data_IF_313799838893
#
_entry.id   IF_313799838893
#
_cell.length_a   1.000
_cell.length_b   1.000
_cell.length_c   1.000
_cell.angle_alpha   90.00
_cell.angle_beta   90.00
_cell.angle_gamma   90.00
#
_symmetry.space_group_name_H-M   'P 1'
#
loop_
_entity.id
_entity.type
_entity.pdbx_description
1 polymer ?
#
# COMPACT_ATOMS: atom_id res chain seq x y z
N UNK A 1 52.61 -15.80 -7.32
CA UNK A 1 51.88 -15.29 -5.90
C UNK A 1 50.96 -14.62 -6.55
N UNK A 2 51.75 -13.72 -7.81
CA UNK A 2 50.46 -12.51 -8.19
C UNK A 2 49.89 -13.20 -8.79
N UNK A 3 50.02 -14.14 -9.78
CA UNK A 3 48.43 -14.40 -10.77
C UNK A 3 47.57 -15.03 -10.12
N UNK A 4 47.77 -15.47 -9.08
CA UNK A 4 46.80 -16.08 -7.77
C UNK A 4 45.60 -14.98 -7.81
N UNK A 5 46.56 -13.90 -6.98
CA UNK A 5 45.89 -13.08 -6.30
C UNK A 5 45.06 -12.24 -7.66
N UNK A 6 45.22 -11.99 -9.20
CA UNK A 6 44.49 -11.29 -9.98
C UNK A 6 43.21 -11.83 -10.42
N UNK A 7 43.54 -13.26 -9.72
CA UNK A 7 42.01 -14.48 -10.78
C UNK A 7 41.61 -14.42 -9.78
N UNK A 8 41.77 -14.30 -8.52
CA UNK A 8 40.96 -14.14 -7.10
C UNK A 8 39.88 -12.67 -7.48
N UNK A 9 41.02 -11.87 -7.58
CA UNK A 9 40.34 -10.59 -7.54
C UNK A 9 39.72 -10.46 -9.07
N UNK A 10 39.90 -11.12 -10.13
CA UNK A 10 38.89 -10.53 -11.35
C UNK A 10 37.54 -11.75 -11.01
N UNK A 11 37.77 -13.18 -10.23
CA UNK A 11 36.20 -13.55 -9.64
C UNK A 11 35.64 -13.35 -9.35
N UNK A 12 36.05 -12.46 -7.92
CA UNK A 12 35.51 -11.94 -6.82
C UNK A 12 34.80 -10.47 -7.54
N UNK A 13 35.42 -9.61 -8.63
CA UNK A 13 35.24 -8.79 -9.04
C UNK A 13 33.09 -9.17 -10.15
N UNK A 14 33.72 -10.01 -11.06
CA UNK A 14 32.31 -10.89 -11.64
C UNK A 14 31.33 -11.26 -10.90
N UNK A 15 31.30 -11.47 -9.69
CA UNK A 15 30.28 -12.39 -8.67
C UNK A 15 29.64 -10.91 -8.16
N UNK A 16 30.81 -9.56 -7.48
CA UNK A 16 30.17 -8.41 -7.26
C UNK A 16 29.16 -8.16 -8.76
N UNK A 17 29.78 -7.75 -9.51
CA UNK A 17 28.81 -7.06 -10.81
C UNK A 17 27.45 -7.80 -11.03
N UNK A 18 27.57 -9.11 -10.80
CA UNK A 18 26.43 -10.06 -11.17
C UNK A 18 25.23 -9.68 -10.02
N UNK A 19 25.82 -9.83 -8.71
CA UNK A 19 25.26 -9.44 -7.54
C UNK A 19 24.35 -8.12 -7.79
N UNK A 20 25.39 -6.93 -7.87
CA UNK A 20 24.47 -5.66 -8.02
C UNK A 20 23.54 -5.61 -9.17
N UNK A 21 23.87 -6.11 -10.51
CA UNK A 21 22.83 -6.05 -11.56
C UNK A 21 21.34 -7.25 -11.18
N UNK A 22 21.48 -8.52 -10.47
CA UNK A 22 20.23 -8.70 -10.06
C UNK A 22 19.72 -8.12 -9.33
N UNK A 23 20.46 -7.56 -8.03
CA UNK A 23 19.90 -6.50 -7.37
C UNK A 23 19.01 -4.89 -7.70
N UNK A 24 19.38 -4.44 -8.97
CA UNK A 24 18.88 -3.31 -9.92
C UNK A 24 17.81 -4.06 -10.37
N UNK A 25 17.65 -5.35 -10.58
CA UNK A 25 16.94 -5.58 -11.62
C UNK A 25 15.91 -6.08 -10.79
N UNK A 26 16.28 -7.09 -9.20
CA UNK A 26 14.99 -6.89 -8.61
C UNK A 26 14.35 -5.67 -8.18
N UNK A 27 15.00 -4.36 -8.15
CA UNK A 27 14.52 -3.11 -7.47
C UNK A 27 13.36 -2.69 -8.68
N UNK A 28 14.11 -2.77 -9.47
CA UNK A 28 13.30 -2.39 -10.91
C UNK A 28 11.95 -3.35 -10.74
N UNK A 29 12.14 -4.38 -10.77
CA UNK A 29 10.77 -5.27 -11.00
C UNK A 29 9.83 -4.51 -9.53
N UNK A 30 10.67 -4.38 -8.15
CA UNK A 30 9.59 -4.10 -7.27
C UNK A 30 9.05 -2.70 -7.24
N UNK A 31 10.16 -1.84 -7.83
CA UNK A 31 9.10 -0.54 -7.98
C UNK A 31 8.04 -0.59 -9.14
N UNK A 32 8.31 -1.41 -9.90
CA UNK A 32 6.93 -1.23 -11.14
C UNK A 32 6.08 -2.26 -10.55
N UNK A 33 6.58 -2.97 -9.83
CA UNK A 33 5.15 -3.89 -8.96
C UNK A 33 4.35 -3.03 -8.09
N UNK A 34 4.95 -1.90 -6.99
CA UNK A 34 4.57 -0.82 -6.60
C UNK A 34 3.54 -0.08 -7.18
N UNK A 35 4.20 0.29 -8.21
CA UNK A 35 3.36 1.28 -9.04
C UNK A 35 2.79 0.85 -9.91
N UNK A 36 2.10 -0.44 -10.29
CA UNK A 36 1.45 -1.34 -10.95
C UNK A 36 -0.43 -0.74 -9.84
N UNK A 37 0.54 -1.46 -8.60
CA UNK A 37 -0.34 -1.78 -7.19
C UNK A 37 -0.76 -0.58 -7.10
N UNK A 38 0.03 0.79 -6.76
CA UNK A 38 -0.58 2.34 -6.34
C UNK A 38 -1.69 2.87 -7.71
N UNK A 39 -1.60 2.59 -8.82
CA UNK A 39 -2.35 3.12 -9.80
C UNK A 39 -3.46 2.17 -10.08
N UNK A 40 -3.35 1.09 -9.46
CA UNK A 40 -4.73 -0.38 -10.05
C UNK A 40 -6.30 0.59 -9.58
N UNK A 41 -6.82 0.03 -11.01
CA UNK A 41 -7.99 0.88 -10.68
C UNK A 41 -8.99 0.26 -9.94
N UNK A 42 -9.84 1.26 -9.13
CA UNK A 42 -10.69 0.98 -8.05
C UNK A 42 -11.52 -0.33 -8.61
N UNK A 43 -11.86 -1.20 -7.29
CA UNK A 43 -12.57 -2.36 -7.29
C UNK A 43 -14.26 -2.32 -7.12
N UNK A 44 -13.97 -1.13 -6.09
CA UNK A 44 -15.43 -0.84 -5.83
C UNK A 44 -15.08 0.70 -5.03
N UNK A 45 -16.33 1.44 -5.86
CA UNK A 45 -16.36 3.06 -4.93
C UNK A 45 -17.64 3.50 -4.47
N UNK A 46 -17.59 3.86 -3.57
CA UNK A 46 -18.21 5.22 -2.99
C UNK A 46 -18.46 6.52 -2.46
N UNK A 47 -19.28 7.16 -2.85
CA UNK A 47 -19.31 9.02 -2.32
C UNK A 47 -19.93 9.03 -1.23
N UNK A 48 -19.14 9.77 -0.11
CA UNK A 48 -20.01 9.92 1.23
C UNK A 48 -21.29 10.68 0.95
N UNK A 49 -22.02 10.61 2.35
CA UNK A 49 -23.21 11.43 2.25
C UNK A 49 -23.26 12.38 2.48
N UNK A 50 -22.22 13.45 2.37
CA UNK A 50 -21.65 15.15 2.25
C UNK A 50 -21.50 15.06 0.97
N UNK A 51 -21.09 14.10 -0.08
CA UNK A 51 -20.73 14.46 -1.52
C UNK A 51 -18.97 14.66 -1.45
N UNK A 52 -18.50 15.10 -0.33
CA UNK A 52 -17.33 15.65 -0.15
C UNK A 52 -16.12 14.42 -0.59
N UNK A 53 -16.08 13.66 0.01
CA UNK A 53 -15.33 12.44 -0.45
C UNK A 53 -15.67 10.97 -1.24
N UNK A 54 -14.72 10.57 -2.28
CA UNK A 54 -15.09 9.44 -2.51
C UNK A 54 -14.00 9.16 -1.73
N UNK A 55 -14.65 7.51 -1.67
CA UNK A 55 -13.80 6.12 -0.73
C UNK A 55 -13.89 4.66 -1.73
N UNK A 56 -12.62 4.33 -2.27
CA UNK A 56 -12.16 3.69 -3.31
C UNK A 56 -11.35 2.21 -2.62
N UNK A 57 -12.14 1.28 -3.18
CA UNK A 57 -11.51 -0.25 -2.29
C UNK A 57 -10.56 -0.45 -3.51
N UNK A 58 -9.69 -0.42 -3.46
CA UNK A 58 -8.29 -0.77 -4.23
C UNK A 58 -7.79 -2.32 -3.84
N UNK A 59 -8.02 -3.36 -4.55
CA UNK A 59 -7.68 -4.93 -4.85
C UNK A 59 -6.04 -5.04 -5.39
N UNK A 60 -5.38 -5.48 -4.95
CA UNK A 60 -3.63 -5.85 -5.53
C UNK A 60 -3.51 -7.03 -6.01
N UNK A 61 -4.55 -8.04 -5.76
CA UNK A 61 -4.28 -8.99 -5.89
C UNK A 61 -3.87 -10.02 -6.92
N UNK A 62 -3.96 -9.34 -7.96
CA UNK A 62 -3.49 -9.65 -9.42
C UNK A 62 -2.30 -10.17 -9.13
N UNK A 63 -1.12 -9.65 -8.62
CA UNK A 63 0.46 -9.11 -8.61
C UNK A 63 0.82 -10.36 -7.40
N UNK A 64 1.48 -10.71 -7.46
CA UNK A 64 2.38 -12.37 -6.31
C UNK A 64 1.57 -12.41 -5.06
N UNK A 65 0.48 -13.81 -5.26
CA UNK A 65 -0.01 -14.15 -4.52
C UNK A 65 -0.82 -13.42 -3.53
N UNK A 66 -0.69 -12.09 -3.71
CA UNK A 66 -1.79 -10.68 -2.71
C UNK A 66 -3.27 -11.21 -3.11
N UNK A 67 -3.87 -12.19 -3.56
CA UNK A 67 -4.89 -12.16 -4.00
C UNK A 67 -5.86 -12.34 -3.09
N UNK A 68 -6.29 -11.89 -2.04
CA UNK A 68 -7.21 -11.38 -1.25
C UNK A 68 -6.96 -10.03 -0.18
N UNK A 69 -6.11 -9.31 -0.62
CA UNK A 69 -5.59 -7.76 -0.14
C UNK A 69 -5.96 -6.83 -0.88
N UNK A 70 -6.56 -5.70 -0.19
CA UNK A 70 -6.80 -4.33 -1.15
C UNK A 70 -6.49 -3.30 -0.11
N UNK A 71 -6.33 -1.94 -0.47
CA UNK A 71 -5.83 -0.54 0.64
C UNK A 71 -7.43 0.08 0.53
N UNK A 72 -8.03 1.17 1.42
CA UNK A 72 -8.71 2.20 1.07
C UNK A 72 -7.87 3.48 0.37
N UNK A 73 -9.01 3.81 -0.35
CA UNK A 73 -8.33 5.08 -0.92
C UNK A 73 -9.22 6.22 -1.22
N UNK A 74 -8.99 7.16 0.24
CA UNK A 74 -9.81 8.46 0.38
C UNK A 74 -9.37 9.82 -0.56
N UNK A 75 -10.28 10.10 -1.15
CA UNK A 75 -10.22 11.29 -1.98
C UNK A 75 -10.86 12.08 -1.71
N UNK A 76 -10.39 13.71 -1.06
CA UNK A 76 -10.79 14.73 -1.14
C UNK A 76 -11.33 15.45 -2.28
N UNK A 77 -12.90 15.57 -2.75
CA UNK A 77 -12.90 16.44 -3.77
C UNK A 77 -13.08 17.53 -4.03
N UNK A 78 -12.75 18.40 -2.81
CA UNK A 78 -12.02 19.73 -3.20
C UNK A 78 -10.97 19.87 -2.65
N UNK A 79 -9.99 18.80 -2.70
CA UNK A 79 -8.69 18.85 -2.76
C UNK A 79 -7.88 17.81 -3.49
N UNK A 80 -8.39 17.41 -4.90
CA UNK A 80 -8.49 16.24 -5.44
C UNK A 80 -6.95 15.32 -5.81
N UNK A 81 -6.11 15.87 -5.07
CA UNK A 81 -4.45 16.31 -5.25
C UNK A 81 -4.34 14.80 -3.83
N UNK A 82 -5.11 15.30 -2.96
CA UNK A 82 -5.09 15.02 -1.35
C UNK A 82 -5.74 13.72 -1.54
N UNK A 83 -4.72 12.56 -1.85
CA UNK A 83 -5.43 10.85 -1.81
C UNK A 83 -4.77 10.45 -0.54
N UNK A 84 -5.32 9.52 -0.08
CA UNK A 84 -5.05 9.48 1.40
C UNK A 84 -5.21 7.79 1.28
N UNK A 85 -4.23 7.02 1.64
CA UNK A 85 -3.95 5.52 1.29
C UNK A 85 -4.02 5.00 2.61
N UNK A 86 -4.55 3.82 2.86
CA UNK A 86 -4.59 3.13 4.44
C UNK A 86 -3.12 2.19 4.15
N UNK A 87 -3.40 1.32 5.05
CA UNK A 87 -2.50 -0.18 4.89
C UNK A 87 -2.76 -0.88 4.31
N UNK A 88 -2.48 -1.92 3.91
CA UNK A 88 -3.42 -2.97 3.22
C UNK A 88 -4.16 -3.89 4.42
N UNK A 89 -5.45 -4.32 3.81
CA UNK A 89 -6.07 -5.09 4.51
C UNK A 89 -6.60 -6.26 4.32
N UNK A 90 -7.23 -7.20 4.80
CA UNK A 90 -7.95 -8.26 3.90
C UNK A 90 -9.15 -8.15 3.22
N UNK A 91 -9.74 -8.31 2.10
CA UNK A 91 -10.95 -8.55 1.66
C UNK A 91 -12.39 -8.95 2.16
N UNK A 92 -11.86 -10.18 3.26
CA UNK A 92 -12.74 -10.84 3.81
C UNK A 92 -13.69 -10.08 4.50
N UNK A 93 -12.96 -9.46 5.27
CA UNK A 93 -13.79 -8.35 5.94
C UNK A 93 -14.21 -7.38 6.08
N UNK A 94 -14.25 -6.61 4.40
CA UNK A 94 -14.55 -5.57 3.68
C UNK A 94 -15.91 -5.53 3.61
N UNK A 95 -16.74 -4.35 4.08
CA UNK A 95 -18.01 -4.04 3.79
C UNK A 95 -17.85 -2.62 3.88
N UNK A 96 -18.29 -2.08 2.03
CA UNK A 96 -18.13 -0.65 1.82
C UNK A 96 -19.24 -0.19 2.31
N UNK A 97 -19.94 -0.07 3.69
CA UNK A 97 -20.60 0.59 4.08
C UNK A 97 -20.20 2.02 4.81
N UNK A 98 -20.54 3.41 4.09
CA UNK A 98 -20.01 4.48 4.16
C UNK A 98 -20.59 4.65 5.55
N UNK A 99 -19.46 5.34 6.57
CA UNK A 99 -19.65 6.04 7.78
C UNK A 99 -19.63 7.30 7.36
N UNK A 100 -20.29 8.77 7.81
CA UNK A 100 -19.48 9.91 7.59
C UNK A 100 -20.28 10.48 9.28
N UNK A 101 -19.28 11.28 9.90
CA UNK A 101 -19.87 12.29 11.19
C UNK A 101 -18.93 13.26 10.95
N UNK A 102 -19.27 14.41 12.02
CA UNK A 102 -18.57 15.78 11.63
C UNK A 102 -16.84 15.64 11.73
N UNK A 103 -16.31 14.73 12.19
CA UNK A 103 -14.76 14.48 12.69
C UNK A 103 -14.27 13.36 11.68
N UNK A 104 -14.76 12.38 11.36
CA UNK A 104 -14.67 11.13 10.36
C UNK A 104 -15.40 11.02 9.09
N UNK A 105 -14.47 10.25 7.99
CA UNK A 105 -15.52 10.00 7.00
C UNK A 105 -14.57 8.28 6.64
N UNK A 106 -15.68 7.10 6.64
CA UNK A 106 -14.93 5.77 6.23
C UNK A 106 -15.72 4.98 6.05
N UNK A 107 -15.35 4.00 5.82
CA UNK A 107 -16.67 2.73 5.80
C UNK A 107 -16.57 1.82 6.89
N UNK A 108 -16.90 0.68 7.16
CA UNK A 108 -17.17 -0.33 8.17
C UNK A 108 -15.71 -0.55 8.89
N UNK A 109 -15.33 -0.63 9.94
CA UNK A 109 -14.17 -0.92 10.32
C UNK A 109 -12.96 0.31 10.09
N UNK A 110 -13.07 1.43 9.20
CA UNK A 110 -11.96 1.54 8.34
C UNK A 110 -12.52 3.40 8.94
N UNK A 111 -11.85 4.15 9.48
CA UNK A 111 -11.92 6.10 9.76
C UNK A 111 -11.08 6.29 9.13
N UNK A 112 -11.07 7.48 8.84
CA UNK A 112 -10.15 8.80 7.84
C UNK A 112 -10.44 9.91 9.14
N UNK A 113 -10.05 10.17 10.17
CA UNK A 113 -9.92 11.29 10.85
C UNK A 113 -9.48 12.36 9.72
N UNK A 114 -10.42 13.66 9.82
CA UNK A 114 -10.64 14.90 8.60
C UNK A 114 -9.35 15.82 9.10
N UNK A 115 -9.38 16.01 10.56
CA UNK A 115 -8.35 17.07 10.57
C UNK A 115 -6.86 16.58 11.18
N UNK A 116 -6.34 15.62 11.68
CA UNK A 116 -5.48 14.89 11.89
C UNK A 116 -4.97 13.94 10.46
N UNK A 117 -5.75 13.46 9.20
CA UNK A 117 -5.15 12.97 8.37
C UNK A 117 -4.89 11.88 8.59
N UNK A 118 -5.18 10.84 9.43
CA UNK A 118 -4.80 9.66 9.72
C UNK A 118 -6.55 8.86 9.86
N UNK A 119 -5.70 7.34 9.79
CA UNK A 119 -6.78 6.49 9.95
C UNK A 119 -7.17 5.68 10.97
N UNK A 120 -8.15 5.38 11.73
CA UNK A 120 -8.20 4.18 12.91
C UNK A 120 -8.57 2.82 12.10
N UNK A 121 -8.23 2.22 12.40
CA UNK A 121 -8.06 0.73 11.80
C UNK A 121 -8.64 -0.11 13.02
N UNK A 122 -10.50 -0.41 12.98
CA UNK A 122 -10.87 -1.53 14.00
C UNK A 122 -10.62 -2.60 13.27
N UNK A 123 -10.53 -3.25 12.22
CA UNK A 123 -10.41 -4.12 11.40
C UNK A 123 -10.21 -5.23 12.57
N UNK A 124 -10.96 -6.54 12.81
CA UNK A 124 -10.53 -8.10 13.29
C UNK A 124 -9.69 -8.61 12.28
N UNK A 125 -8.75 -9.25 12.91
CA UNK A 125 -7.58 -9.91 12.69
C UNK A 125 -6.88 -8.93 11.77
N UNK A 126 -6.64 -8.07 11.85
CA UNK A 126 -5.88 -6.83 11.06
C UNK A 126 -4.44 -7.20 10.85
N UNK A 127 -3.22 -7.96 10.03
CA UNK A 127 -2.45 -7.67 10.37
C UNK A 127 -1.30 -6.70 9.42
N UNK A 128 -0.22 -6.08 9.83
CA UNK A 128 0.63 -5.46 9.32
C UNK A 128 0.82 -6.23 8.36
N UNK A 129 1.15 -6.16 7.02
CA UNK A 129 2.05 -6.47 6.00
C UNK A 129 3.10 -5.35 5.30
N UNK A 130 3.76 -5.98 5.20
CA UNK A 130 5.33 -5.19 4.69
C UNK A 130 5.37 -4.32 3.68
N UNK A 131 4.39 -4.56 2.58
CA UNK A 131 4.30 -3.78 1.47
C UNK A 131 3.33 -2.34 1.90
N UNK A 132 3.07 -1.88 3.50
CA UNK A 132 2.73 -0.90 3.44
C UNK A 132 3.88 0.46 3.77
N UNK A 133 4.63 -0.10 3.21
CA UNK A 133 6.18 0.75 3.56
C UNK A 133 5.74 1.74 2.06
N UNK A 134 4.88 1.04 0.74
CA UNK A 134 4.94 1.31 0.06
C UNK A 134 3.48 1.67 -0.87
N UNK A 135 2.69 1.16 -0.16
CA UNK A 135 1.16 0.96 -0.74
C UNK A 135 0.50 2.74 0.70
N UNK A 136 0.87 2.62 1.96
CA UNK A 136 0.31 3.46 2.62
C UNK A 136 1.01 4.59 2.63
N UNK A 137 0.40 5.81 2.49
CA UNK A 137 1.11 6.90 2.74
C UNK A 137 0.25 8.34 3.69
N UNK A 138 -0.32 7.46 4.46
CA UNK A 138 -1.21 8.08 5.43
C UNK A 138 -1.03 7.42 6.95
N UNK A 139 -0.43 7.76 8.45
CA UNK A 139 -0.31 7.76 9.41
C UNK A 139 -1.46 6.77 9.93
N UNK A 140 -1.26 6.07 10.43
CA UNK A 140 -2.87 5.26 11.09
C UNK A 140 -2.57 4.44 12.40
N UNK A 141 -3.62 3.79 13.33
CA UNK A 141 -3.71 3.58 14.34
C UNK A 141 -4.37 2.19 14.33
N UNK A 142 -3.58 1.07 14.63
CA UNK A 142 -4.85 -0.26 14.75
C UNK A 142 -5.31 -0.25 16.49
N UNK A 143 -6.76 -0.30 16.18
CA UNK A 143 -7.59 -0.19 17.65
C UNK A 143 -7.69 -1.96 17.74
N UNK A 144 -6.93 -2.33 18.84
CA UNK A 144 -6.75 -3.65 19.63
C UNK A 144 -8.42 -3.19 20.30
N UNK A 145 -9.55 -4.33 19.87
CA UNK A 145 -10.53 -4.33 20.14
C UNK A 145 -10.57 -6.11 20.86
#
# INVERSE_FOLDING_TARGET
>A
MAELSDLFFNKYRKYTCRMAVLLVTLSVLLFFVVTTMRNYPASSTVVSPSGRYILENVRVGKIFTLGGMAYLRVIDRQHPQEVYRTPLYDTQSLDMRVTEDDSTVGIAWIYFNRAQKTFDIAMPQWESHWLNMFISNTPYVHLEN
#
